data_IF_257844542603
#
_entry.id   IF_257844542603
#
_cell.length_a   1.000
_cell.length_b   1.000
_cell.length_c   1.000
_cell.angle_alpha   90.00
_cell.angle_beta   90.00
_cell.angle_gamma   90.00
#
_symmetry.space_group_name_H-M   'P 1'
#
loop_
_entity.id
_entity.type
_entity.pdbx_description
1 polymer ?
#
# COMPACT_ATOMS: atom_id res chain seq x y z
N UNK A 1 -1.17 2.98 18.31
CA UNK A 1 0.28 3.17 17.57
C UNK A 1 0.72 1.20 17.29
N UNK A 2 1.35 1.22 16.13
CA UNK A 2 1.66 -0.21 15.29
C UNK A 2 1.97 -1.16 16.91
N UNK A 3 1.39 -2.54 16.80
CA UNK A 3 1.71 -3.83 17.22
C UNK A 3 3.24 -3.83 18.29
N UNK A 4 4.00 -3.77 16.96
CA UNK A 4 5.70 -4.25 17.54
C UNK A 4 5.79 -2.76 18.17
N UNK A 5 5.61 -1.66 18.11
CA UNK A 5 5.99 -0.79 18.94
C UNK A 5 5.60 -0.50 20.43
N UNK A 6 4.01 -1.02 20.39
CA UNK A 6 3.33 -0.88 21.57
C UNK A 6 3.52 -1.82 22.30
N UNK A 7 3.50 -3.17 22.17
CA UNK A 7 4.28 -4.36 22.83
C UNK A 7 5.53 -4.64 23.32
N UNK A 8 6.49 -3.54 23.03
CA UNK A 8 8.04 -3.44 23.08
C UNK A 8 8.37 -3.57 24.18
N UNK A 9 9.07 -4.93 24.77
CA UNK A 9 9.61 -4.99 26.05
C UNK A 9 10.82 -3.93 26.42
N UNK A 10 11.01 -3.81 27.49
CA UNK A 10 12.28 -2.74 28.10
C UNK A 10 13.30 -3.47 28.26
N UNK A 11 14.51 -3.33 27.75
CA UNK A 11 15.74 -4.62 28.43
C UNK A 11 16.83 -3.84 27.59
N UNK A 12 18.01 -4.05 28.34
CA UNK A 12 19.17 -3.78 27.50
C UNK A 12 19.79 -4.05 26.29
N UNK A 13 19.99 -3.33 25.49
CA UNK A 13 20.04 -3.90 23.89
C UNK A 13 18.70 -4.01 23.20
N UNK A 14 17.68 -3.85 23.71
CA UNK A 14 16.61 -3.96 23.37
C UNK A 14 16.32 -2.95 22.38
N UNK A 15 15.67 -3.45 20.68
CA UNK A 15 16.11 -2.05 19.84
C UNK A 15 14.33 -2.43 19.39
N UNK A 16 13.87 -1.43 19.30
CA UNK A 16 12.35 -1.15 18.73
C UNK A 16 12.41 -0.74 17.35
N UNK A 17 11.61 -1.73 16.28
CA UNK A 17 11.72 -1.58 14.72
C UNK A 17 10.42 -0.60 14.62
N UNK A 18 10.83 0.46 13.91
CA UNK A 18 9.65 1.44 13.58
C UNK A 18 9.43 1.26 12.10
N UNK A 19 10.57 0.18 11.46
CA UNK A 19 10.63 0.32 9.50
C UNK A 19 9.31 0.25 9.16
N UNK A 20 8.03 -0.61 9.78
CA UNK A 20 6.70 -0.39 9.14
C UNK A 20 5.55 0.24 10.40
N UNK A 21 5.86 0.89 11.08
CA UNK A 21 5.13 1.12 12.00
C UNK A 21 4.21 2.29 11.60
N UNK A 22 4.70 3.10 10.88
CA UNK A 22 3.82 4.08 9.94
C UNK A 22 2.48 3.17 8.64
N UNK A 23 3.23 2.49 7.78
CA UNK A 23 2.32 1.53 7.64
C UNK A 23 0.66 1.15 8.02
N UNK A 24 1.15 0.47 9.19
CA UNK A 24 0.25 0.13 9.68
C UNK A 24 -0.58 0.74 10.23
N UNK A 25 0.11 2.55 10.57
CA UNK A 25 -1.09 3.39 10.88
C UNK A 25 -1.43 3.56 9.63
N UNK A 26 -1.32 4.05 8.40
CA UNK A 26 -1.54 4.06 7.07
C UNK A 26 -3.03 2.97 6.92
N UNK A 27 -2.91 2.04 7.45
CA UNK A 27 -3.98 0.79 7.32
C UNK A 27 -5.07 1.43 7.99
N UNK A 28 -4.99 1.88 9.45
CA UNK A 28 -5.93 2.34 10.09
C UNK A 28 -6.53 3.21 9.70
N UNK A 29 -6.14 4.16 9.50
CA UNK A 29 -6.42 5.98 8.58
C UNK A 29 -6.94 5.63 7.17
N UNK A 30 -6.82 4.11 6.35
CA UNK A 30 -7.20 4.36 5.43
C UNK A 30 -8.86 3.78 5.62
N UNK A 31 -9.18 3.20 6.86
CA UNK A 31 -10.59 3.06 6.72
C UNK A 31 -11.56 4.20 6.61
N UNK A 32 -10.59 5.44 7.25
CA UNK A 32 -11.56 6.90 7.42
C UNK A 32 -11.98 7.63 5.78
N UNK A 33 -10.45 7.33 5.13
CA UNK A 33 -10.65 7.31 3.70
C UNK A 33 -11.65 6.76 2.97
N UNK A 34 -11.69 6.16 3.18
CA UNK A 34 -13.43 4.95 2.61
C UNK A 34 -14.49 5.51 3.14
N UNK A 35 -14.19 6.59 4.05
CA UNK A 35 -15.88 6.95 4.68
C UNK A 35 -16.13 5.89 6.07
N UNK A 36 -15.03 5.17 6.64
CA UNK A 36 -15.27 3.81 7.86
C UNK A 36 -15.20 4.64 9.12
N UNK A 37 -15.67 4.53 10.11
CA UNK A 37 -15.00 4.58 11.20
C UNK A 37 -13.73 4.04 11.60
N UNK A 38 -12.34 4.37 11.71
CA UNK A 38 -11.47 3.61 12.42
C UNK A 38 -11.40 2.49 13.06
N UNK A 39 -11.18 1.29 12.97
CA UNK A 39 -11.09 0.15 14.21
C UNK A 39 -10.35 0.46 15.56
N UNK A 40 -9.65 1.11 15.01
CA UNK A 40 -8.87 1.66 16.76
C UNK A 40 -9.25 2.50 17.19
N UNK A 41 -10.18 3.78 16.69
CA UNK A 41 -10.42 4.92 17.57
C UNK A 41 -11.75 4.04 18.45
N UNK A 42 -11.71 4.60 19.47
CA UNK A 42 -12.52 4.62 21.14
C UNK A 42 -12.75 4.06 22.46
N UNK A 43 -13.51 4.26 23.00
CA UNK A 43 -14.01 4.05 24.28
C UNK A 43 -15.36 2.82 24.44
N UNK A 44 -15.48 1.77 24.32
CA UNK A 44 -16.62 1.06 24.17
C UNK A 44 -16.41 -0.51 23.52
N UNK A 45 -17.07 -0.96 23.75
CA UNK A 45 -16.72 -2.89 23.30
C UNK A 45 -16.78 -2.88 21.94
N UNK A 46 -16.73 -2.31 21.40
CA UNK A 46 -16.74 -2.75 19.63
C UNK A 46 -15.26 -2.28 18.85
N UNK A 47 -13.98 -1.67 19.47
CA UNK A 47 -12.86 -1.16 19.32
C UNK A 47 -12.02 -2.61 19.53
N UNK A 48 -10.68 -2.31 18.49
CA UNK A 48 -9.61 -2.68 18.38
C UNK A 48 -8.78 -2.32 19.56
N UNK A 49 -8.48 -3.01 20.22
CA UNK A 49 -6.80 -2.64 20.49
C UNK A 49 -5.18 -3.11 19.94
N UNK A 50 -4.94 -2.00 20.08
CA UNK A 50 -3.41 -2.49 19.09
C UNK A 50 -2.73 -3.47 19.68
N UNK A 51 -2.36 -3.16 20.70
CA UNK A 51 -1.68 -4.48 21.63
C UNK A 51 -2.29 -5.81 21.45
N UNK A 52 -3.61 -6.29 20.99
CA UNK A 52 -4.05 -7.67 21.22
C UNK A 52 -5.47 -8.32 20.16
N UNK A 53 -5.67 -7.12 19.37
CA UNK A 53 -6.63 -7.28 18.25
C UNK A 53 -6.25 -8.56 17.19
N UNK A 54 -7.00 -9.12 16.90
CA UNK A 54 -6.80 -10.24 15.92
C UNK A 54 -7.20 -9.33 14.68
N UNK A 55 -6.70 -10.11 13.57
CA UNK A 55 -6.72 -9.66 11.92
C UNK A 55 -8.34 -9.98 11.31
N UNK A 56 -8.51 -11.20 12.24
CA UNK A 56 -10.23 -11.69 11.60
C UNK A 56 -10.98 -10.62 12.49
N UNK A 57 -10.83 -9.84 13.30
CA UNK A 57 -11.71 -9.02 14.10
C UNK A 57 -11.75 -7.56 13.25
N UNK A 58 -10.82 -7.66 12.20
CA UNK A 58 -11.08 -6.21 11.22
C UNK A 58 -12.29 -6.50 10.42
N UNK A 59 -13.07 -5.02 10.55
CA UNK A 59 -14.15 -4.94 9.76
C UNK A 59 -13.70 -5.01 8.32
N UNK A 60 -14.93 -5.85 7.75
CA UNK A 60 -15.20 -5.90 6.09
C UNK A 60 -15.26 -4.63 5.67
N UNK A 61 -14.46 -4.53 4.90
CA UNK A 61 -14.53 -2.98 3.41
C UNK A 61 -15.59 -3.16 2.56
N UNK A 62 -16.65 -2.62 2.66
CA UNK A 62 -17.67 -2.34 2.01
C UNK A 62 -17.14 -2.66 -0.37
N UNK A 63 -18.25 -3.40 -0.44
CA UNK A 63 -18.01 -3.74 -1.79
C UNK A 63 -17.53 -2.51 -2.94
N UNK A 64 -17.67 -1.66 -2.44
CA UNK A 64 -17.72 -0.18 -2.98
C UNK A 64 -15.90 0.46 -3.00
N UNK A 65 -15.32 -0.72 -2.45
CA UNK A 65 -13.83 -0.08 -2.03
C UNK A 65 -13.37 -1.15 -2.92
N UNK A 66 -12.02 -1.25 -4.14
CA UNK A 66 -11.24 -1.74 -4.55
C UNK A 66 -10.87 -2.71 -4.13
N UNK A 67 -11.11 -3.74 -4.66
CA UNK A 67 -10.59 -5.45 -4.21
C UNK A 67 -8.79 -5.14 -3.63
N UNK A 68 -8.20 -4.84 -4.39
CA UNK A 68 -6.98 -4.59 -4.45
C UNK A 68 -6.36 -3.55 -3.03
N UNK A 69 -7.26 -2.74 -2.80
CA UNK A 69 -7.33 -1.50 -1.75
C UNK A 69 -7.72 -2.09 -0.40
N UNK A 70 -8.35 -2.85 -0.52
CA UNK A 70 -9.30 -3.60 0.85
C UNK A 70 -8.23 -5.06 1.07
N UNK A 71 -7.37 -5.78 -0.19
CA UNK A 71 -6.62 -6.27 -0.06
C UNK A 71 -5.20 -5.87 0.79
N UNK A 72 -4.85 -4.73 0.09
CA UNK A 72 -3.60 -3.71 0.52
C UNK A 72 -4.02 -3.29 2.07
N UNK A 73 -4.81 -2.92 2.53
CA UNK A 73 -5.51 -2.31 4.10
C UNK A 73 -5.27 -3.51 4.89
N UNK A 74 -6.03 -4.77 4.35
CA UNK A 74 -5.93 -5.99 5.12
C UNK A 74 -4.07 -6.37 5.46
N UNK A 75 -3.41 -6.29 4.60
CA UNK A 75 -1.74 -6.56 4.40
C UNK A 75 -1.00 -5.34 5.21
N UNK A 76 -1.54 -4.51 5.36
CA UNK A 76 -1.20 -2.80 6.36
C UNK A 76 -1.20 -3.36 7.54
N UNK A 77 -2.57 -3.84 8.03
CA UNK A 77 -2.99 -4.19 9.60
C UNK A 77 -2.32 -5.69 10.15
N UNK A 78 -1.63 -6.50 9.75
CA UNK A 78 -1.40 -7.09 10.00
C UNK A 78 -0.19 -7.00 11.20
N UNK A 79 -0.12 -7.65 11.83
CA UNK A 79 0.52 -7.55 13.42
C UNK A 79 1.56 -7.66 13.78
N UNK A 80 2.40 -9.14 13.17
CA UNK A 80 3.69 -9.01 12.06
C UNK A 80 4.15 -8.48 11.58
N UNK A 81 4.97 -7.61 11.75
CA UNK A 81 5.90 -6.18 11.13
C UNK A 81 6.46 -7.17 9.71
N UNK A 82 6.79 -8.47 10.18
CA UNK A 82 7.81 -9.23 8.91
C UNK A 82 6.73 -9.63 7.58
N UNK A 83 5.22 -9.86 7.82
CA UNK A 83 4.24 -10.15 7.02
C UNK A 83 3.97 -8.50 6.38
N UNK A 84 3.87 -7.82 6.99
CA UNK A 84 3.23 -6.27 6.56
C UNK A 84 4.59 -5.87 5.05
N UNK A 85 3.66 -5.41 4.00
CA UNK A 85 4.58 -4.61 2.96
C UNK A 85 5.38 -3.67 3.50
N UNK A 86 6.50 -3.21 2.80
CA UNK A 86 7.04 -1.81 3.27
C UNK A 86 6.61 -0.50 2.49
N UNK A 87 6.41 0.45 3.26
CA UNK A 87 5.85 1.76 2.64
C UNK A 87 5.91 1.49 0.88
N UNK A 88 7.38 1.35 0.42
CA UNK A 88 7.37 1.47 -1.02
C UNK A 88 6.65 0.29 -1.70
N UNK A 89 7.04 -1.32 -1.46
CA UNK A 89 5.94 -1.91 -1.82
C UNK A 89 4.47 -1.75 -1.55
N UNK A 90 3.85 -0.82 -0.73
CA UNK A 90 2.59 -0.82 -0.65
C UNK A 90 1.83 0.54 -1.59
N UNK A 91 2.93 1.31 -1.59
CA UNK A 91 2.97 2.86 -2.51
C UNK A 91 2.92 2.24 -3.92
N UNK A 92 3.45 0.98 -4.43
CA UNK A 92 3.93 0.34 -5.86
C UNK A 92 2.54 -0.58 -6.43
N UNK A 93 1.73 -0.74 -5.58
CA UNK A 93 0.43 -1.77 -5.20
C UNK A 93 -0.22 -1.05 -6.02
N UNK A 94 -0.47 0.54 -5.00
CA UNK A 94 -1.70 1.60 -5.59
C UNK A 94 -1.50 1.81 -6.72
N UNK A 95 -0.21 2.55 -6.90
CA UNK A 95 0.42 3.24 -8.44
C UNK A 95 0.09 2.04 -9.83
N UNK A 96 -0.04 0.88 -9.44
CA UNK A 96 0.19 -0.09 -10.42
C UNK A 96 -1.60 -0.57 -10.91
N UNK A 97 -2.42 -0.32 -9.83
CA UNK A 97 -3.60 -0.86 -9.97
C UNK A 97 -4.47 0.33 -10.20
N UNK A 98 -3.59 1.78 -10.23
CA UNK A 98 -4.51 2.72 -11.39
C UNK A 98 -3.73 3.38 -12.28
N UNK A 99 -2.79 3.00 -12.53
CA UNK A 99 -2.23 2.96 -13.66
C UNK A 99 -1.73 1.97 -14.37
N UNK A 100 -1.73 0.46 -14.03
CA UNK A 100 -0.39 -0.28 -14.46
C UNK A 100 -1.26 -1.34 -15.02
N UNK A 101 -2.76 -1.43 -15.47
CA UNK A 101 -3.93 -2.14 -16.01
C UNK A 101 -3.02 -3.09 -17.16
N UNK A 102 -3.09 -2.27 -18.47
CA UNK A 102 -2.43 -3.01 -19.59
C UNK A 102 -0.91 -3.65 -19.27
N UNK A 103 -0.28 -3.48 -17.70
CA UNK A 103 1.38 -4.09 -17.50
C UNK A 103 0.73 -5.53 -17.20
N UNK A 104 -0.29 -5.14 -15.96
CA UNK A 104 -1.18 -6.37 -15.43
C UNK A 104 -1.71 -7.51 -15.87
N UNK A 105 -2.38 -7.09 -17.20
CA UNK A 105 -2.94 -7.97 -17.73
C UNK A 105 -2.39 -8.69 -18.90
N UNK A 106 -0.97 -8.67 -18.87
CA UNK A 106 0.19 -9.77 -19.40
C UNK A 106 0.54 -10.74 -18.56
N UNK A 107 -0.12 -11.78 -19.60
CA UNK A 107 -0.38 -13.74 -18.79
C UNK A 107 1.04 -13.71 -18.40
N UNK A 108 2.61 -13.16 -18.78
CA UNK A 108 4.43 -13.51 -18.48
C UNK A 108 4.46 -11.71 -18.18
N UNK A 109 4.50 -11.21 -17.20
CA UNK A 109 5.49 -10.10 -17.38
C UNK A 109 6.72 -10.16 -17.53
N UNK A 110 6.98 -9.51 -18.23
CA UNK A 110 8.36 -9.52 -18.78
C UNK A 110 9.24 -8.63 -18.45
N UNK A 111 10.43 -8.16 -17.97
CA UNK A 111 11.51 -7.03 -17.85
C UNK A 111 11.02 -6.02 -18.66
N UNK A 112 11.62 -6.56 -20.02
CA UNK A 112 12.06 -5.39 -20.85
C UNK A 112 10.33 -4.92 -21.24
N UNK A 113 9.32 -5.50 -20.76
CA UNK A 113 7.88 -4.95 -21.15
C UNK A 113 7.52 -3.69 -19.96
N UNK A 114 8.09 -4.16 -18.48
CA UNK A 114 8.15 -3.07 -17.44
C UNK A 114 9.20 -1.49 -17.74
N UNK A 115 9.95 -2.15 -17.84
CA UNK A 115 11.07 -1.05 -18.65
C UNK A 115 10.34 -0.03 -20.08
N UNK A 116 9.46 -0.48 -20.78
CA UNK A 116 9.03 -0.07 -21.74
C UNK A 116 8.01 0.80 -21.62
N UNK A 117 6.90 0.19 -20.60
CA UNK A 117 6.04 1.23 -19.25
C UNK A 117 6.42 2.02 -18.50
N UNK A 118 7.49 1.73 -18.54
CA UNK A 118 8.20 3.25 -17.37
C UNK A 118 8.56 4.33 -18.13
N UNK A 119 9.67 4.01 -19.80
CA UNK A 119 9.57 5.21 -20.43
C UNK A 119 8.37 6.04 -20.57
N UNK A 120 7.67 5.00 -21.36
CA UNK A 120 6.04 5.49 -21.77
C UNK A 120 5.47 6.60 -20.89
N UNK A 121 5.43 6.13 -19.51
CA UNK A 121 4.82 6.43 -18.49
C UNK A 121 5.84 7.90 -17.86
N UNK A 122 7.02 8.09 -18.20
CA UNK A 122 8.06 9.26 -17.75
C UNK A 122 7.93 10.24 -19.22
N UNK A 123 7.68 9.92 -20.12
CA UNK A 123 7.72 10.32 -21.06
C UNK A 123 6.14 11.03 -21.01
N UNK A 124 5.52 10.54 -20.77
CA UNK A 124 3.92 11.10 -20.88
C UNK A 124 3.27 12.43 -19.57
N UNK A 125 4.28 11.56 -18.45
CA UNK A 125 4.23 12.65 -17.31
C UNK A 125 4.88 13.77 -17.43
N UNK A 126 6.20 13.81 -18.00
CA UNK A 126 6.85 15.29 -18.34
C UNK A 126 6.09 16.02 -19.46
N UNK A 127 5.90 15.13 -20.44
CA UNK A 127 4.84 16.23 -21.51
C UNK A 127 3.39 16.89 -20.47
N UNK A 128 2.63 16.28 -20.11
CA UNK A 128 1.48 16.43 -19.21
C UNK A 128 2.06 17.49 -18.18
N UNK A 129 3.17 17.66 -17.44
CA UNK A 129 3.53 18.60 -16.61
C UNK A 129 3.76 19.92 -17.06
N UNK A 130 4.69 19.71 -18.44
CA UNK A 130 5.03 21.02 -19.10
C UNK A 130 3.77 21.67 -20.29
N UNK A 131 2.87 20.99 -20.43
CA UNK A 131 1.52 21.31 -21.66
C UNK A 131 0.44 21.68 -20.70
N UNK A 132 -0.14 21.51 -19.81
CA UNK A 132 -0.65 21.81 -18.56
C UNK A 132 -0.55 23.42 -17.70
N UNK A 133 -1.51 24.31 -17.76
CA UNK A 133 -0.85 25.40 -17.29
C UNK A 133 -1.17 25.57 -15.67
N UNK A 134 -1.81 24.49 -14.83
CA UNK A 134 -1.55 24.06 -13.85
C UNK A 134 -1.07 22.19 -13.44
N UNK A 135 -0.26 21.60 -13.09
CA UNK A 135 0.27 20.68 -12.58
C UNK A 135 -0.97 20.06 -11.74
N UNK A 136 -1.66 19.19 -12.16
CA UNK A 136 -2.90 17.89 -11.65
C UNK A 136 -2.08 17.40 -11.03
N UNK A 137 -2.55 16.62 -9.28
CA UNK A 137 -2.78 16.12 -8.49
C UNK A 137 -2.32 14.51 -8.85
N UNK A 138 -2.79 13.93 -9.81
CA UNK A 138 -2.48 12.53 -10.55
C UNK A 138 -0.73 12.79 -11.06
N UNK A 139 -0.68 13.84 -11.82
CA UNK A 139 0.78 14.41 -12.60
C UNK A 139 1.82 14.39 -11.76
N UNK A 140 1.59 14.43 -10.46
CA UNK A 140 2.39 14.92 -9.19
C UNK A 140 2.55 13.29 -8.87
N UNK A 141 1.42 12.62 -8.64
CA UNK A 141 1.48 11.09 -7.90
C UNK A 141 2.76 10.45 -8.86
N UNK A 142 2.41 10.77 -9.96
CA UNK A 142 2.82 10.08 -11.58
C UNK A 142 4.78 10.41 -11.05
N UNK A 143 5.07 11.89 -11.10
CA UNK A 143 6.18 11.89 -10.79
C UNK A 143 6.83 11.55 -9.63
N UNK A 144 6.20 11.49 -8.41
CA UNK A 144 7.10 10.94 -7.20
C UNK A 144 7.04 9.80 -7.28
N UNK A 145 6.09 8.99 -8.12
CA UNK A 145 6.69 7.46 -7.84
C UNK A 145 7.53 7.14 -8.96
N UNK A 146 7.92 7.55 -10.41
CA UNK A 146 9.29 7.46 -11.11
C UNK A 146 10.03 7.99 -10.53
N UNK A 147 10.19 9.44 -9.56
CA UNK A 147 11.29 9.40 -9.06
C UNK A 147 12.09 8.53 -8.04
N UNK A 148 11.05 7.79 -7.35
CA UNK A 148 11.03 7.03 -6.30
C UNK A 148 11.11 5.69 -6.33
N UNK A 149 11.54 5.22 -7.91
CA UNK A 149 11.41 3.97 -8.27
C UNK A 149 12.44 2.86 -8.09
N UNK A 150 12.37 1.70 -7.29
CA UNK A 150 12.97 0.52 -7.01
C UNK A 150 12.45 -0.60 -8.12
N UNK A 151 13.22 -1.30 -9.08
CA UNK A 151 12.87 -2.30 -9.82
C UNK A 151 12.70 -3.22 -8.92
N UNK A 152 13.27 -3.90 -8.26
CA UNK A 152 13.04 -4.83 -7.04
C UNK A 152 11.11 -4.83 -6.44
N UNK A 153 11.76 -3.77 -5.99
CA UNK A 153 9.99 -3.46 -5.37
C UNK A 153 8.72 -3.34 -6.32
N UNK A 154 8.90 -3.02 -7.39
CA UNK A 154 7.66 -3.07 -8.76
C UNK A 154 7.97 -4.32 -9.10
N UNK A 155 8.62 -4.91 -9.44
CA UNK A 155 8.63 -6.51 -9.50
C UNK A 155 7.36 -7.21 -8.33
N UNK A 156 7.93 -7.04 -7.23
CA UNK A 156 7.14 -7.55 -6.02
C UNK A 156 6.07 -7.14 -6.10
N UNK A 157 5.68 -5.80 -6.36
CA UNK A 157 4.35 -5.39 -6.40
C UNK A 157 3.68 -6.13 -7.43
N UNK A 158 4.40 -6.18 -8.54
CA UNK A 158 3.33 -6.59 -9.77
C UNK A 158 2.79 -8.15 -9.75
N UNK A 159 3.81 -9.01 -8.77
CA UNK A 159 3.53 -10.17 -8.57
C UNK A 159 2.62 -10.65 -7.61
N UNK A 160 3.10 -9.53 -6.20
CA UNK A 160 1.49 -9.65 -5.03
C UNK A 160 0.38 -9.10 -5.64
N UNK A 161 -0.14 -8.03 -6.68
CA UNK A 161 -1.08 -8.11 -7.65
C UNK A 161 -1.69 -9.27 -8.72
N UNK A 162 -0.60 -9.89 -9.14
CA UNK A 162 -0.94 -11.09 -10.09
C UNK A 162 -1.52 -12.18 -8.94
N UNK A 163 -0.77 -12.29 -8.11
CA UNK A 163 -1.46 -13.23 -6.76
C UNK A 163 -2.77 -12.86 -6.58
N UNK A 164 -3.26 -11.89 -6.13
CA UNK A 164 -4.63 -11.08 -5.65
C UNK A 164 -5.55 -11.49 -6.58
N UNK A 165 -5.36 -11.33 -7.92
CA UNK A 165 -5.91 -11.36 -9.04
C UNK A 165 -6.67 -12.78 -9.36
N UNK A 166 -5.56 -13.50 -8.73
CA UNK A 166 -5.46 -15.17 -9.05
C UNK A 166 -6.40 -15.92 -7.97
N UNK A 167 -6.35 -15.44 -6.61
CA UNK A 167 -7.07 -15.99 -5.46
C UNK A 167 -8.51 -15.57 -5.89
N UNK A 168 -9.30 -16.91 -5.70
CA UNK A 168 -10.81 -16.76 -5.86
C UNK A 168 -11.44 -15.85 -4.63
#
# INVERSE_FOLDING_TARGET
MAPEVSTAHSGPSAVIDYSKADTWAVGAIAYEIFGLANPFYGQGSAHLESRSYQEAQLPEMPESVPPEARRLVRSLLQREASKRPSARLAANVLHLSLWGEHLLALKNLKLDKMIAWLLQQSAATLLADRLREKSCVETKLQMLFLANLECEALCQAALLLSSWRAAP
#
